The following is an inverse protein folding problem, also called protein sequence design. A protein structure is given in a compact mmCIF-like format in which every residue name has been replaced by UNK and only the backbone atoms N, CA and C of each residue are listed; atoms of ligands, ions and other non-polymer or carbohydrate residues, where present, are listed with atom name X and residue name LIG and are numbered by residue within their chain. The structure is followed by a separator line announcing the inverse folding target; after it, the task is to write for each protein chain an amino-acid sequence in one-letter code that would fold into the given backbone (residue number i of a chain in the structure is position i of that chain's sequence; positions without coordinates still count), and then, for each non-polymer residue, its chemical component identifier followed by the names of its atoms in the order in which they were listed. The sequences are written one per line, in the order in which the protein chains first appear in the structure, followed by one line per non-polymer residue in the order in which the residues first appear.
data_IF_017265213800
#
_entry.id   IF_017265213800
#
_cell.length_a   1.000
_cell.length_b   1.000
_cell.length_c   1.000
_cell.angle_alpha   90.00
_cell.angle_beta   90.00
_cell.angle_gamma   90.00
#
_symmetry.space_group_name_H-M   'P 1'
#
loop_
_entity.id
_entity.type
_entity.pdbx_description
1 polymer ?
#
# COMPACT_ATOMS: atom_id res chain seq x y z
N UNK A 1 -6.14 35.56 -3.71
CA UNK A 1 -6.12 35.94 -4.97
C UNK A 1 -5.01 34.68 -5.34
N UNK A 2 -5.51 33.80 -6.05
CA UNK A 2 -4.42 31.98 -6.37
C UNK A 2 -3.74 32.52 -7.61
N UNK A 3 -2.69 33.25 -7.54
CA UNK A 3 -1.59 33.25 -8.78
C UNK A 3 -0.88 31.82 -8.89
N UNK A 4 -1.15 31.75 -9.91
CA UNK A 4 -0.21 30.53 -11.18
C UNK A 4 -0.07 29.36 -9.81
N UNK A 5 -0.78 28.59 -9.19
CA UNK A 5 -0.19 27.32 -8.66
C UNK A 5 0.63 26.18 -9.49
N UNK A 6 0.07 25.85 -10.57
CA UNK A 6 0.48 24.97 -11.84
C UNK A 6 2.55 25.21 -11.89
N UNK A 7 2.55 26.91 -12.14
CA UNK A 7 3.92 27.13 -12.52
C UNK A 7 4.80 26.96 -10.78
N UNK A 8 4.27 27.21 -10.11
CA UNK A 8 4.82 26.90 -8.67
C UNK A 8 5.18 25.42 -8.25
N UNK A 9 4.09 24.33 -8.60
CA UNK A 9 4.59 23.13 -8.64
C UNK A 9 5.50 22.54 -9.29
N UNK A 10 5.67 23.31 -10.90
CA UNK A 10 6.44 22.68 -11.65
C UNK A 10 8.01 23.45 -11.32
N UNK A 11 7.91 24.55 -10.81
CA UNK A 11 9.19 25.14 -10.06
C UNK A 11 9.87 24.55 -9.32
N UNK A 12 8.69 23.81 -8.06
CA UNK A 12 9.82 23.11 -7.28
C UNK A 12 9.82 21.62 -7.15
N UNK A 13 8.89 20.93 -7.97
CA UNK A 13 9.68 19.48 -8.61
C UNK A 13 10.86 19.65 -9.44
N UNK A 14 11.08 20.72 -10.13
CA UNK A 14 12.11 20.92 -11.37
C UNK A 14 13.23 21.61 -10.30
N UNK A 15 13.37 22.33 -9.12
CA UNK A 15 14.16 22.17 -8.43
C UNK A 15 14.58 21.06 -7.43
N UNK A 16 13.97 20.08 -6.82
CA UNK A 16 13.96 19.07 -6.55
C UNK A 16 14.64 17.97 -6.79
N UNK A 17 14.50 18.12 -8.21
CA UNK A 17 15.05 16.87 -8.89
C UNK A 17 16.03 17.58 -9.71
N UNK A 18 16.56 18.91 -9.81
CA UNK A 18 18.29 19.52 -10.05
C UNK A 18 19.40 19.13 -8.63
N UNK A 19 18.74 19.47 -7.68
CA UNK A 19 19.51 19.28 -6.62
C UNK A 19 20.18 20.91 -6.60
N UNK A 20 19.97 21.73 -6.85
CA UNK A 20 21.21 22.95 -7.65
C UNK A 20 20.30 24.27 -7.82
N UNK A 21 20.06 25.37 -7.08
CA UNK A 21 19.50 26.29 -7.24
C UNK A 21 20.18 27.30 -8.74
N UNK A 22 21.34 26.89 -8.69
CA UNK A 22 22.04 27.33 -10.10
C UNK A 22 21.57 26.52 -11.57
N UNK A 23 21.35 25.14 -11.10
CA UNK A 23 21.06 24.21 -12.39
C UNK A 23 19.60 24.85 -13.02
N UNK A 24 18.84 24.91 -11.49
CA UNK A 24 17.85 25.16 -11.88
C UNK A 24 17.34 26.44 -12.83
N UNK A 25 18.08 27.62 -12.25
CA UNK A 25 17.90 28.72 -12.94
C UNK A 25 18.48 28.90 -14.26
N UNK A 26 19.81 28.09 -14.40
CA UNK A 26 20.14 27.91 -16.42
C UNK A 26 19.11 27.10 -16.76
N UNK A 27 18.24 25.84 -16.29
CA UNK A 27 17.27 25.43 -16.94
C UNK A 27 15.93 26.12 -17.07
N UNK A 28 15.67 26.91 -16.63
CA UNK A 28 14.36 28.20 -16.13
C UNK A 28 14.64 29.27 -17.11
N UNK A 29 16.32 29.83 -17.64
CA UNK A 29 16.78 30.66 -18.40
C UNK A 29 16.18 32.08 -17.20
N UNK A 30 16.60 32.02 -16.07
CA UNK A 30 16.14 33.00 -14.98
C UNK A 30 17.84 33.44 -14.60
N UNK A 31 17.94 34.19 -13.13
CA UNK A 31 18.97 34.55 -12.41
C UNK A 31 18.95 33.61 -11.14
N UNK A 32 19.88 33.09 -10.50
CA UNK A 32 19.87 32.40 -9.18
C UNK A 32 18.91 33.16 -8.14
N UNK A 33 19.62 34.78 -7.91
CA UNK A 33 18.55 35.11 -6.98
C UNK A 33 16.80 34.92 -7.62
N UNK A 34 16.46 35.08 -8.18
CA UNK A 34 15.04 34.99 -8.85
C UNK A 34 14.82 33.36 -8.57
N UNK A 35 15.59 32.71 -8.77
CA UNK A 35 15.16 31.34 -8.13
C UNK A 35 14.82 31.42 -6.14
N UNK A 36 15.89 31.92 -5.57
CA UNK A 36 16.04 31.88 -4.13
C UNK A 36 14.49 32.72 -3.60
N UNK A 37 14.40 33.82 -4.25
CA UNK A 37 13.16 34.95 -4.31
C UNK A 37 11.57 34.32 -4.72
N UNK A 38 11.50 33.28 -5.48
CA UNK A 38 10.46 32.44 -5.76
C UNK A 38 10.45 31.43 -4.59
N UNK A 39 11.44 30.90 -4.28
CA UNK A 39 11.69 29.73 -3.31
C UNK A 39 10.37 30.44 -2.28
N UNK A 40 11.33 31.46 -1.80
CA UNK A 40 11.10 32.13 -0.46
C UNK A 40 9.89 32.70 -0.31
N UNK A 41 9.27 32.90 -1.53
CA UNK A 41 7.51 33.53 -1.53
C UNK A 41 6.63 31.92 -1.31
N UNK A 42 7.28 31.18 -2.22
CA UNK A 42 6.48 29.79 -1.51
C UNK A 42 6.30 29.58 -0.20
N UNK A 43 7.77 29.38 0.34
CA UNK A 43 7.95 28.90 1.48
C UNK A 43 7.01 30.28 2.57
N UNK A 44 6.68 31.44 2.34
CA UNK A 44 6.42 31.86 3.23
C UNK A 44 4.54 32.06 2.94
N UNK A 45 4.77 32.15 1.97
CA UNK A 45 3.27 31.76 1.51
C UNK A 45 2.20 30.21 2.07
N UNK A 46 3.01 29.10 2.40
CA UNK A 46 2.69 28.10 3.03
C UNK A 46 3.15 27.91 4.67
N UNK A 47 3.78 28.55 4.92
CA UNK A 47 3.85 29.37 6.43
C UNK A 47 5.25 28.09 7.04
N UNK A 48 5.51 27.83 5.90
CA UNK A 48 6.79 26.51 6.83
C UNK A 48 8.02 26.64 5.52
N UNK A 49 9.05 25.99 6.11
CA UNK A 49 10.28 25.54 5.20
C UNK A 49 10.07 24.53 4.37
N UNK A 50 10.42 24.54 3.26
CA UNK A 50 10.46 23.55 1.77
C UNK A 50 12.03 22.81 2.00
N UNK A 51 12.72 23.63 2.07
CA UNK A 51 14.73 23.52 1.99
C UNK A 51 14.88 23.56 2.73
N UNK A 52 16.56 22.74 3.29
CA UNK A 52 16.64 23.13 4.26
C UNK A 52 18.04 23.98 3.47
N UNK A 53 18.40 25.00 4.19
CA UNK A 53 19.48 26.35 3.73
C UNK A 53 21.42 25.88 4.35
N UNK A 54 21.62 24.64 3.85
CA UNK A 54 22.87 24.58 3.84
C UNK A 54 24.00 24.88 2.41
N UNK A 55 25.01 25.35 2.52
CA UNK A 55 25.83 26.03 1.63
C UNK A 55 26.27 25.37 0.27
N UNK A 56 26.30 23.82 0.52
CA UNK A 56 26.77 22.72 -0.38
C UNK A 56 25.72 21.79 -1.10
N UNK A 57 24.64 21.64 -0.52
CA UNK A 57 23.65 20.51 -1.51
C UNK A 57 22.00 21.09 -0.94
N UNK A 58 21.16 21.65 -1.64
CA UNK A 58 19.94 21.43 -1.43
C UNK A 58 19.60 20.43 -0.84
N UNK A 59 18.56 20.24 -0.24
CA UNK A 59 18.29 19.18 0.98
C UNK A 59 16.68 19.53 1.22
N UNK A 60 15.63 18.58 1.03
CA UNK A 60 14.32 18.66 1.29
C UNK A 60 14.29 18.86 3.02
N UNK A 61 13.55 19.63 3.63
CA UNK A 61 12.95 18.96 4.44
C UNK A 61 11.42 18.20 4.67
N UNK A 62 11.19 17.81 5.57
CA UNK A 62 9.89 16.59 5.78
C UNK A 62 8.57 17.61 5.19
N UNK A 63 8.26 18.75 5.18
CA UNK A 63 7.63 19.41 4.88
C UNK A 63 7.65 19.43 3.04
N UNK A 64 8.72 19.85 2.81
CA UNK A 64 9.62 19.90 1.18
C UNK A 64 9.44 18.18 0.69
N UNK A 65 9.52 16.90 1.46
CA UNK A 65 9.80 15.84 0.72
C UNK A 65 8.18 15.51 0.67
N UNK A 66 6.96 15.87 1.58
CA UNK A 66 5.64 15.82 1.50
C UNK A 66 4.87 16.74 0.52
N UNK A 67 5.39 18.37 0.21
CA UNK A 67 5.21 19.22 -0.89
C UNK A 67 5.53 18.56 -2.16
N UNK A 68 6.73 18.11 -2.49
CA UNK A 68 7.26 17.42 -3.65
C UNK A 68 6.30 16.27 -4.08
N UNK A 69 5.83 15.34 -3.38
CA UNK A 69 5.32 14.26 -3.50
C UNK A 69 3.84 14.85 -4.12
N UNK A 70 3.22 15.66 -3.43
CA UNK A 70 1.68 15.66 -3.86
C UNK A 70 1.75 16.87 -5.04
N UNK A 71 3.12 17.76 -5.13
CA UNK A 71 3.40 18.50 -6.47
C UNK A 71 3.36 17.71 -7.66
N UNK A 72 3.75 16.57 -7.92
CA UNK A 72 4.30 15.68 -8.35
C UNK A 72 2.82 15.21 -9.06
N UNK A 73 2.31 14.48 -8.42
CA UNK A 73 0.58 13.77 -8.49
C UNK A 73 -0.35 15.16 -8.87
N UNK A 74 -0.27 15.91 -8.54
CA UNK A 74 -1.19 16.91 -9.36
C UNK A 74 -0.83 17.54 -10.44
N UNK A 75 0.82 17.76 -10.69
CA UNK A 75 1.15 17.98 -12.35
C UNK A 75 1.01 16.62 -13.18
N UNK A 76 1.01 15.36 -12.65
CA UNK A 76 0.48 14.13 -13.43
C UNK A 76 -0.79 13.99 -13.42
N UNK A 77 -1.98 14.57 -12.47
CA UNK A 77 -3.32 14.23 -12.50
C UNK A 77 -3.60 15.80 -13.63
N UNK A 78 -2.87 16.78 -13.94
CA UNK A 78 -3.43 17.75 -14.79
C UNK A 78 -3.14 17.24 -16.37
N UNK A 79 -1.89 16.28 -16.77
CA UNK A 79 -1.86 16.19 -17.99
C UNK A 79 -2.59 14.78 -18.18
N UNK A 80 -2.28 14.12 -17.04
CA UNK A 80 -4.26 13.02 -17.33
C UNK A 80 -5.66 13.41 -17.64
N UNK A 81 -5.77 14.53 -17.17
CA UNK A 81 -6.68 15.42 -17.42
C UNK A 81 -6.61 15.78 -19.25
N UNK A 82 -5.56 16.64 -19.47
CA UNK A 82 -5.43 17.27 -20.59
C UNK A 82 -5.58 16.10 -21.77
N UNK A 83 -4.99 15.00 -21.52
CA UNK A 83 -4.98 13.93 -22.58
C UNK A 83 -6.22 12.85 -22.42
N UNK A 84 -7.18 13.36 -21.76
CA UNK A 84 -8.50 12.23 -21.12
C UNK A 84 -9.01 13.44 -22.44
N UNK A 85 -9.32 14.36 -22.31
CA UNK A 85 -10.19 15.38 -23.20
C UNK A 85 -9.36 15.66 -24.69
N UNK A 86 -8.17 15.35 -25.05
CA UNK A 86 -7.37 15.18 -26.17
C UNK A 86 -7.86 14.41 -27.26
N UNK A 87 -7.87 12.62 -26.65
CA UNK A 87 -8.38 11.80 -27.02
C UNK A 87 -9.15 10.52 -26.49
N UNK A 88 -10.24 10.65 -27.14
CA UNK A 88 -10.81 9.14 -26.64
C UNK A 88 -10.52 8.43 -26.59
N UNK A 89 -9.63 7.72 -26.55
CA UNK A 89 -8.53 6.35 -26.25
C UNK A 89 -7.33 6.87 -26.16
N UNK A 90 -6.73 7.40 -24.84
CA UNK A 90 -5.18 7.77 -24.65
C UNK A 90 -4.78 6.40 -24.35
N UNK A 91 -3.05 6.21 -24.78
CA UNK A 91 -2.50 4.93 -24.55
C UNK A 91 -2.27 5.56 -22.64
N UNK A 92 -2.06 4.05 -22.21
CA UNK A 92 -1.27 4.39 -20.90
C UNK A 92 -0.16 4.81 -20.89
N UNK A 93 0.16 5.52 -20.24
CA UNK A 93 1.99 6.31 -20.13
C UNK A 93 1.79 7.51 -18.79
N UNK A 94 3.18 7.74 -18.55
CA UNK A 94 3.76 8.59 -17.59
C UNK A 94 3.91 7.52 -15.82
N UNK A 95 3.64 8.46 -14.90
CA UNK A 95 4.14 7.50 -13.91
C UNK A 95 3.07 7.13 -13.08
N UNK A 96 2.82 5.64 -12.68
CA UNK A 96 1.60 4.99 -11.75
C UNK A 96 2.39 4.77 -10.59
N UNK A 97 1.88 5.02 -9.54
CA UNK A 97 2.38 5.01 -8.01
C UNK A 97 1.20 3.69 -7.64
N UNK A 98 1.76 2.92 -6.98
CA UNK A 98 0.90 1.47 -6.45
C UNK A 98 1.71 1.27 -5.38
N UNK A 99 0.36 1.23 -4.13
CA UNK A 99 1.04 0.38 -3.00
C UNK A 99 0.25 -0.78 -2.90
N UNK A 100 0.84 -1.96 -1.75
CA UNK A 100 0.66 -3.21 -1.32
C UNK A 100 1.12 -3.31 -0.05
N UNK A 101 0.45 -4.29 0.15
CA UNK A 101 0.83 -4.98 1.41
C UNK A 101 2.47 -5.69 1.64
N UNK A 102 3.24 -5.41 2.23
CA UNK A 102 4.42 -5.90 2.12
C UNK A 102 4.89 -7.37 1.28
N UNK A 103 4.18 -8.77 1.94
CA UNK A 103 4.04 -10.35 1.73
C UNK A 103 3.59 -9.81 0.77
N UNK A 104 2.08 -9.93 0.45
CA UNK A 104 1.52 -10.18 -1.08
C UNK A 104 2.37 -9.37 -1.85
N UNK A 105 2.33 -8.02 -1.77
CA UNK A 105 3.06 -7.09 -2.68
C UNK A 105 4.32 -7.64 -3.72
N UNK A 106 5.45 -8.60 -2.66
CA UNK A 106 6.68 -8.91 -2.70
C UNK A 106 6.47 -10.25 -3.64
N UNK A 107 5.76 -11.23 -3.27
CA UNK A 107 5.66 -12.24 -3.78
C UNK A 107 4.48 -12.69 -4.91
N UNK A 108 3.40 -11.47 -5.21
CA UNK A 108 2.59 -11.77 -6.23
C UNK A 108 2.37 -10.26 -6.99
N UNK A 109 1.90 -9.24 -6.21
CA UNK A 109 2.07 -8.06 -7.49
C UNK A 109 3.42 -7.46 -7.94
N UNK A 110 4.82 -7.64 -6.91
CA UNK A 110 6.18 -7.15 -7.88
C UNK A 110 6.01 -7.99 -9.34
N UNK A 111 6.11 -9.05 -9.50
CA UNK A 111 6.12 -10.04 -10.50
C UNK A 111 4.99 -9.43 -11.31
N UNK A 112 3.61 -9.17 -11.33
CA UNK A 112 2.42 -8.67 -12.04
C UNK A 112 3.12 -7.26 -12.56
N UNK A 113 3.45 -6.47 -11.91
CA UNK A 113 4.25 -4.84 -12.04
C UNK A 113 5.09 -5.22 -13.64
N UNK A 114 5.96 -6.25 -12.98
CA UNK A 114 7.17 -6.13 -14.47
C UNK A 114 6.57 -7.04 -15.55
N UNK A 115 5.83 -7.68 -15.47
CA UNK A 115 5.03 -7.87 -16.84
C UNK A 115 4.00 -6.91 -17.35
N UNK A 116 3.52 -5.89 -16.56
CA UNK A 116 2.97 -5.09 -17.30
C UNK A 116 3.18 -3.64 -17.37
N UNK A 117 4.70 -4.07 -17.11
CA UNK A 117 5.41 -2.28 -17.61
C UNK A 117 5.95 -3.29 -18.81
N UNK A 118 6.26 -4.45 -19.15
CA UNK A 118 6.98 -4.76 -20.47
C UNK A 118 5.78 -4.77 -21.26
N UNK A 119 4.43 -4.95 -21.25
CA UNK A 119 3.42 -4.59 -21.97
C UNK A 119 3.10 -3.22 -22.71
N UNK A 120 3.31 -2.51 -21.28
CA UNK A 120 2.96 -1.09 -21.13
C UNK A 120 4.56 0.11 -21.06
N UNK A 121 5.27 -0.01 -22.01
CA UNK A 121 6.90 0.52 -21.96
C UNK A 121 6.76 2.43 -21.42
N UNK A 122 5.72 3.23 -22.09
CA UNK A 122 5.42 4.11 -21.80
C UNK A 122 5.18 4.50 -20.27
N UNK A 123 4.79 3.84 -19.52
CA UNK A 123 3.76 3.43 -18.35
C UNK A 123 5.04 3.37 -16.70
N UNK A 124 6.28 4.24 -16.32
CA UNK A 124 6.89 4.02 -15.12
C UNK A 124 6.32 3.39 -13.96
N UNK A 125 5.94 2.65 -13.12
CA UNK A 125 5.64 1.99 -12.08
C UNK A 125 6.52 2.05 -11.25
N UNK A 126 5.90 2.81 -10.03
CA UNK A 126 7.00 3.04 -8.59
C UNK A 126 5.55 2.25 -7.46
N UNK A 127 6.31 0.77 -7.24
CA UNK A 127 5.92 -0.19 -5.84
C UNK A 127 6.08 0.26 -4.66
N UNK A 128 5.11 0.77 -3.66
CA UNK A 128 5.50 0.96 -2.23
C UNK A 128 4.90 0.18 -1.55
N UNK A 129 5.78 -0.65 -0.85
CA UNK A 129 5.09 -1.75 0.14
C UNK A 129 5.11 -1.10 1.71
N UNK A 130 3.59 -1.06 2.09
CA UNK A 130 3.46 -0.79 3.07
C UNK A 130 2.10 -1.83 4.28
N UNK A 131 2.37 -2.12 5.54
CA UNK A 131 1.33 -2.19 6.18
C UNK A 131 0.08 -1.23 6.67
N UNK A 132 0.51 0.04 6.65
CA UNK A 132 0.13 1.20 7.17
C UNK A 132 -1.32 1.62 6.58
N UNK A 133 -2.09 1.90 7.14
CA UNK A 133 -3.91 2.54 6.59
C UNK A 133 -3.16 3.90 5.80
N UNK A 134 -3.23 3.60 4.68
CA UNK A 134 -3.05 5.05 3.36
C UNK A 134 -4.03 5.72 3.06
N UNK A 135 -3.99 7.04 3.03
CA UNK A 135 -4.67 7.82 2.80
C UNK A 135 -4.61 7.88 1.26
N UNK A 136 -4.70 7.08 0.43
CA UNK A 136 -4.82 7.61 -1.06
C UNK A 136 -4.36 8.86 -1.42
N UNK A 137 -4.95 9.88 -1.45
CA UNK A 137 -4.98 11.20 -1.48
C UNK A 137 -3.69 11.61 -0.83
N UNK A 138 -3.51 11.31 0.52
CA UNK A 138 -2.59 12.29 1.25
C UNK A 138 -1.31 11.82 1.26
N UNK A 139 -1.07 10.82 0.18
CA UNK A 139 -0.02 10.21 0.14
C UNK A 139 0.73 9.90 -0.90
N UNK A 140 -0.34 10.41 -2.22
CA UNK A 140 -0.41 10.71 -3.80
C UNK A 140 0.09 9.26 -4.26
N UNK A 141 -0.51 7.86 -3.75
CA UNK A 141 -0.93 6.82 -4.20
C UNK A 141 -2.06 7.04 -5.27
N UNK A 142 -2.21 6.09 -6.38
CA UNK A 142 -3.13 6.22 -7.69
C UNK A 142 -3.60 5.20 -6.81
N UNK A 143 -3.08 3.89 -7.12
CA UNK A 143 -3.57 2.17 -6.42
C UNK A 143 -3.34 2.08 -4.96
N UNK A 144 -4.07 1.50 -4.26
CA UNK A 144 -3.86 0.80 -3.78
C UNK A 144 -4.13 -0.80 -3.43
N UNK A 145 -3.29 -2.03 -3.11
CA UNK A 145 -3.87 -3.10 -2.65
C UNK A 145 -4.05 -3.99 -1.91
N UNK A 146 -5.19 -3.75 -1.23
CA UNK A 146 -5.58 -4.36 0.13
C UNK A 146 -6.12 -5.61 -0.06
N UNK A 147 -6.08 -6.07 1.31
CA UNK A 147 -7.29 -7.00 2.14
C UNK A 147 -8.26 -6.55 2.79
N UNK A 148 -9.16 -7.13 2.38
CA UNK A 148 -10.12 -6.43 3.31
C UNK A 148 -11.23 -4.95 2.87
N UNK A 149 -12.20 -4.35 3.55
CA UNK A 149 -13.18 -3.53 2.98
C UNK A 149 -12.11 -2.00 3.59
N UNK A 150 -11.99 -1.15 2.74
CA UNK A 150 -11.54 0.01 3.19
C UNK A 150 -13.09 1.43 3.64
N UNK A 151 -13.07 1.57 4.04
CA UNK A 151 -13.97 2.29 4.67
C UNK A 151 -14.47 3.78 4.50
N UNK A 152 -13.65 4.06 3.23
CA UNK A 152 -13.22 5.47 2.58
C UNK A 152 -14.15 5.72 1.46
N UNK A 153 -15.39 6.59 1.55
CA UNK A 153 -16.36 6.49 0.40
C UNK A 153 -16.15 7.69 -1.04
N UNK A 154 -14.65 7.68 -1.31
CA UNK A 154 -14.19 8.58 -2.27
C UNK A 154 -13.30 7.35 -2.88
N UNK A 155 -13.10 6.28 -2.49
CA UNK A 155 -12.45 5.37 -2.91
C UNK A 155 -13.34 4.18 -3.99
N UNK A 156 -12.88 4.41 -5.34
CA UNK A 156 -13.90 3.13 -5.56
C UNK A 156 -12.98 1.49 -5.50
N UNK A 157 -13.70 0.68 -5.28
CA UNK A 157 -12.91 -0.57 -5.10
C UNK A 157 -13.60 -1.97 -5.72
N UNK A 158 -12.58 -2.37 -6.80
CA UNK A 158 -12.67 -3.76 -7.25
C UNK A 158 -12.10 -5.08 -6.88
N UNK A 159 -12.98 -6.07 -6.45
CA UNK A 159 -12.65 -7.28 -5.52
C UNK A 159 -11.49 -7.96 -6.91
N UNK A 160 -10.28 -8.40 -6.67
CA UNK A 160 -9.22 -9.14 -7.23
C UNK A 160 -10.02 -10.63 -7.02
N UNK A 161 -9.58 -11.24 -5.46
CA UNK A 161 -9.48 -12.40 -5.58
C UNK A 161 -10.17 -13.18 -4.35
N UNK A 162 -10.95 -13.73 -3.63
CA UNK A 162 -11.90 -13.82 -2.61
C UNK A 162 -10.12 -14.74 -2.11
N UNK A 163 -10.61 -14.52 -0.63
CA UNK A 163 -9.56 -14.95 0.15
C UNK A 163 -9.89 -15.22 1.52
N UNK A 164 -9.84 -16.23 2.16
CA UNK A 164 -10.23 -16.71 3.55
C UNK A 164 -9.28 -16.67 4.26
N UNK A 165 -9.01 -16.63 6.19
CA UNK A 165 -8.20 -16.92 6.51
C UNK A 165 -8.36 -17.95 7.51
N UNK A 166 -7.20 -18.44 7.92
CA UNK A 166 -7.37 -19.61 8.93
C UNK A 166 -6.80 -19.64 10.45
N UNK A 167 -7.00 -20.34 10.98
CA UNK A 167 -6.04 -20.50 12.44
C UNK A 167 -5.13 -21.76 11.87
N UNK A 168 -3.89 -21.07 12.13
CA UNK A 168 -2.80 -22.51 11.92
C UNK A 168 -1.49 -22.83 12.97
N UNK A 169 -1.03 -23.51 13.07
CA UNK A 169 0.38 -23.64 13.75
C UNK A 169 0.94 -24.88 13.33
N UNK A 170 2.21 -25.29 13.71
CA UNK A 170 3.19 -26.07 13.56
C UNK A 170 2.71 -27.68 13.95
N UNK A 171 2.48 -29.20 13.65
CA UNK A 171 2.53 -29.54 14.17
C UNK A 171 3.22 -29.92 15.46
N UNK A 172 4.38 -29.64 15.49
CA UNK A 172 5.99 -29.37 16.90
C UNK A 172 4.94 -28.99 18.01
N UNK A 173 4.47 -27.49 17.19
CA UNK A 173 3.48 -27.12 18.85
C UNK A 173 2.73 -27.34 19.24
N UNK A 174 1.11 -28.22 18.51
CA UNK A 174 0.11 -28.63 18.65
C UNK A 174 0.34 -30.31 19.69
N UNK A 175 1.67 -30.95 19.09
CA UNK A 175 2.04 -32.53 20.01
C UNK A 175 1.85 -32.02 21.27
N UNK A 176 3.23 -30.84 21.59
CA UNK A 176 3.58 -30.19 22.93
C UNK A 176 2.31 -29.84 23.77
N UNK A 177 1.70 -28.75 23.20
CA UNK A 177 0.61 -27.99 24.19
C UNK A 177 -1.03 -28.69 23.55
N UNK A 178 -1.37 -29.42 22.88
CA UNK A 178 -2.39 -29.90 22.62
C UNK A 178 -2.99 -29.02 21.38
N UNK A 179 -4.36 -29.56 20.63
CA UNK A 179 -4.90 -28.63 19.71
C UNK A 179 -6.01 -28.39 20.42
N UNK A 180 -6.84 -27.02 20.58
CA UNK A 180 -7.36 -26.30 20.91
C UNK A 180 -8.76 -26.48 19.98
N UNK A 181 -9.97 -26.81 20.49
CA UNK A 181 -11.33 -26.94 19.95
C UNK A 181 -12.24 -26.33 20.57
N UNK A 182 -12.20 -25.36 21.30
CA UNK A 182 -12.85 -24.02 21.66
C UNK A 182 -11.68 -22.94 21.30
N UNK A 183 -13.06 -21.66 20.77
CA UNK A 183 -12.22 -20.12 21.20
C UNK A 183 -11.80 -20.21 22.18
N UNK A 184 -12.75 -20.32 23.53
CA UNK A 184 -11.91 -20.20 25.05
C UNK A 184 -11.13 -20.99 25.42
N UNK A 185 -10.07 -21.75 24.78
CA UNK A 185 -8.65 -22.63 25.24
C UNK A 185 -8.06 -22.16 24.20
N UNK A 186 -8.29 -20.89 23.14
CA UNK A 186 -7.42 -20.25 22.88
C UNK A 186 -6.55 -19.52 23.59
N UNK A 187 -6.96 -19.34 24.87
CA UNK A 187 -6.12 -18.36 26.18
C UNK A 187 -5.06 -19.32 26.97
N UNK A 188 -5.14 -20.61 26.83
CA UNK A 188 -4.20 -21.57 27.34
C UNK A 188 -2.85 -21.84 26.27
N UNK A 189 -3.28 -21.08 25.28
CA UNK A 189 -2.19 -20.99 23.84
C UNK A 189 -1.46 -20.05 23.64
N UNK A 190 -0.10 -20.06 23.73
CA UNK A 190 0.65 -19.21 22.26
C UNK A 190 -0.04 -18.77 21.29
N UNK A 191 -0.36 -17.43 21.13
CA UNK A 191 -0.82 -16.98 19.77
C UNK A 191 0.68 -15.95 19.07
N UNK A 192 0.41 -16.31 17.80
CA UNK A 192 1.29 -14.83 16.70
C UNK A 192 0.61 -13.84 16.49
N UNK A 193 0.89 -12.83 16.97
CA UNK A 193 -0.03 -11.74 16.25
C UNK A 193 0.66 -10.59 15.04
N UNK A 194 -0.12 -10.80 14.06
CA UNK A 194 0.52 -10.30 12.85
C UNK A 194 -0.63 -8.97 13.09
N UNK A 195 0.05 -7.80 13.39
CA UNK A 195 -0.48 -6.30 13.06
C UNK A 195 -0.26 -5.88 12.27
N UNK A 196 -1.53 -5.24 11.62
CA UNK A 196 -1.92 -4.72 10.52
C UNK A 196 -2.60 -3.83 11.07
N UNK A 197 -2.93 -2.73 10.31
CA UNK A 197 -3.54 -1.19 10.63
C UNK A 197 -3.58 -0.79 11.96
N UNK A 198 -4.70 0.28 12.22
CA UNK A 198 -4.90 0.34 13.51
C UNK A 198 -6.10 -0.66 14.11
N UNK A 199 -5.98 -2.33 14.29
CA UNK A 199 -7.03 -2.99 14.50
C UNK A 199 -6.80 -3.07 16.11
N UNK A 200 -8.54 -3.72 16.64
CA UNK A 200 -8.05 -3.66 18.35
C UNK A 200 -6.47 -5.30 18.45
N UNK A 201 -5.68 -4.68 18.37
CA UNK A 201 -4.45 -5.59 18.81
C UNK A 201 -4.90 -7.15 19.77
N UNK A 202 -4.05 -8.18 19.46
CA UNK A 202 -5.04 -9.61 19.89
C UNK A 202 -6.64 -10.12 19.97
N UNK A 203 -7.61 -9.18 19.08
CA UNK A 203 -8.57 -9.66 19.55
C UNK A 203 -9.34 -10.53 18.41
N UNK A 204 -9.17 -11.56 17.84
CA UNK A 204 -9.75 -12.63 17.20
C UNK A 204 -11.41 -13.35 17.42
N UNK A 205 -11.78 -12.51 15.95
CA UNK A 205 -12.95 -13.06 15.43
C UNK A 205 -13.36 -14.48 14.89
N UNK A 206 -13.97 -15.04 15.62
CA UNK A 206 -14.27 -17.07 15.14
C UNK A 206 -15.43 -16.80 15.39
N UNK A 207 -16.18 -17.40 14.20
CA UNK A 207 -17.89 -17.55 13.67
C UNK A 207 -18.09 -19.18 13.46
N UNK A 208 -18.88 -19.47 14.34
CA UNK A 208 -19.49 -21.29 14.02
C UNK A 208 -20.86 -21.14 13.79
N UNK A 209 -21.43 -21.52 12.34
CA UNK A 209 -22.79 -21.14 12.35
C UNK A 209 -23.21 -19.60 12.70
N UNK A 210 -24.24 -19.33 13.13
CA UNK A 210 -24.84 -18.06 13.89
C UNK A 210 -23.77 -17.27 15.04
N UNK A 211 -22.98 -18.52 15.92
CA UNK A 211 -22.25 -17.52 17.08
C UNK A 211 -21.11 -17.01 16.52
N UNK A 212 -21.08 -15.66 16.92
CA UNK A 212 -19.44 -15.36 16.69
C UNK A 212 -19.18 -15.27 18.28
N UNK A 213 -17.81 -15.50 18.45
CA UNK A 213 -16.59 -15.17 19.59
C UNK A 213 -15.72 -14.34 19.41
N UNK A 214 -15.76 -13.31 20.33
CA UNK A 214 -14.34 -12.53 19.84
C UNK A 214 -13.74 -13.04 21.58
N UNK A 215 -12.73 -13.46 21.13
CA UNK A 215 -11.04 -14.01 21.76
C UNK A 215 -9.95 -12.87 21.89
N UNK A 216 -9.74 -12.58 23.37
CA UNK A 216 -9.31 -12.38 23.01
C UNK A 216 -7.66 -12.90 23.34
N UNK A 217 -6.46 -12.77 22.40
CA UNK A 217 -5.45 -13.58 22.71
C UNK A 217 -4.10 -13.19 23.15
N UNK A 218 -3.14 -14.07 23.33
CA UNK A 218 -1.80 -12.99 24.17
C UNK A 218 -0.81 -14.17 23.79
N UNK A 219 0.36 -13.91 23.10
CA UNK A 219 1.49 -14.36 22.32
C UNK A 219 2.60 -13.51 23.14
N UNK A 220 4.03 -13.90 22.92
CA UNK A 220 5.52 -13.57 23.00
C UNK A 220 5.73 -12.49 22.08
N UNK A 221 5.41 -12.93 20.69
CA UNK A 221 5.76 -12.47 19.57
C UNK A 221 4.78 -11.86 18.83
N UNK A 222 5.25 -11.00 18.01
CA UNK A 222 4.48 -9.91 17.39
C UNK A 222 4.81 -9.38 16.19
N UNK A 223 4.43 -9.12 15.20
CA UNK A 223 5.34 -8.64 14.11
C UNK A 223 4.22 -7.96 13.21
N UNK A 224 4.49 -6.93 12.64
CA UNK A 224 3.65 -6.47 10.80
C UNK A 224 4.10 -6.53 9.58
N UNK A 225 5.17 -7.92 9.27
CA UNK A 225 5.65 -8.47 8.27
C UNK A 225 4.69 -9.67 8.59
N UNK A 226 4.21 -10.14 7.95
CA UNK A 226 3.87 -11.32 7.42
C UNK A 226 4.69 -12.86 7.31
N UNK A 227 5.60 -12.38 6.58
CA UNK A 227 6.47 -13.59 6.78
C UNK A 227 7.57 -13.82 7.96
N UNK A 228 7.52 -12.83 8.57
CA UNK A 228 7.91 -12.99 10.00
C UNK A 228 6.99 -13.59 10.75
N UNK A 229 5.58 -13.26 10.82
CA UNK A 229 4.87 -14.39 11.92
C UNK A 229 5.11 -15.78 11.36
N UNK A 230 4.17 -15.75 9.92
CA UNK A 230 4.66 -17.45 9.37
C UNK A 230 5.89 -18.30 9.83
N UNK A 231 7.01 -17.55 9.73
CA UNK A 231 8.26 -18.45 10.11
C UNK A 231 8.43 -18.54 11.54
N UNK A 232 7.48 -17.78 12.23
CA UNK A 232 7.59 -18.12 14.08
C UNK A 232 6.40 -19.43 14.24
N UNK A 233 5.67 -19.23 13.58
CA UNK A 233 4.70 -20.22 13.67
C UNK A 233 5.22 -22.19 12.69
N UNK A 234 5.51 -21.83 11.90
CA UNK A 234 6.56 -22.88 11.18
C UNK A 234 7.38 -23.47 12.76
N UNK A 235 8.15 -22.68 13.08
CA UNK A 235 9.45 -23.02 14.32
C UNK A 235 8.63 -23.23 15.70
N UNK A 236 6.87 -23.14 15.51
CA UNK A 236 6.64 -23.46 16.44
C UNK A 236 6.12 -22.44 17.82
N UNK A 237 6.55 -21.43 17.38
CA UNK A 237 6.26 -20.51 18.97
C UNK A 237 4.60 -20.20 18.92
N UNK A 238 3.58 -20.98 17.93
CA UNK A 238 2.08 -20.41 18.55
C UNK A 238 1.29 -21.01 17.35
N UNK A 239 0.18 -20.73 17.68
CA UNK A 239 -0.98 -20.08 16.61
C UNK A 239 -1.12 -19.04 15.86
N UNK A 240 -1.34 -19.12 14.66
CA UNK A 240 -1.11 -17.81 13.96
C UNK A 240 -2.62 -17.82 13.34
N UNK A 241 -3.13 -16.55 12.80
CA UNK A 241 -4.14 -16.54 11.80
C UNK A 241 -3.51 -15.81 10.86
N UNK A 242 -3.46 -16.41 9.60
CA UNK A 242 -3.05 -16.25 8.37
C UNK A 242 -4.17 -16.30 6.72
N UNK A 243 -3.98 -15.84 5.75
CA UNK A 243 -4.45 -15.70 4.86
C UNK A 243 -4.32 -17.20 3.77
N UNK A 244 -5.25 -17.48 3.08
CA UNK A 244 -5.06 -18.64 2.49
C UNK A 244 -4.21 -18.73 1.92
N UNK A 245 -3.98 -17.47 0.89
CA UNK A 245 -3.04 -17.40 -0.40
C UNK A 245 -1.45 -17.77 0.36
N UNK A 246 -1.05 -17.46 1.59
CA UNK A 246 0.38 -17.63 2.05
C UNK A 246 -0.19 -19.09 3.03
N UNK A 247 -0.63 -19.30 3.68
CA UNK A 247 -0.80 -20.59 4.58
C UNK A 247 -0.99 -21.87 3.55
N UNK A 248 -1.91 -22.31 2.31
CA UNK A 248 -1.88 -23.18 1.53
C UNK A 248 -0.99 -24.15 1.54
N UNK A 249 0.36 -23.47 0.82
CA UNK A 249 1.44 -24.10 0.57
C UNK A 249 1.93 -24.97 1.82
N UNK A 250 1.78 -24.64 2.82
CA UNK A 250 2.19 -24.93 4.26
C UNK A 250 1.28 -26.17 4.86
N UNK A 251 0.15 -25.59 4.73
CA UNK A 251 -0.84 -26.59 4.87
C UNK A 251 -1.15 -27.77 4.23
N UNK A 252 -0.79 -27.38 3.13
CA UNK A 252 -0.78 -28.59 1.99
C UNK A 252 0.45 -29.90 2.05
N UNK A 253 1.42 -28.99 2.32
CA UNK A 253 2.75 -30.20 2.49
C UNK A 253 3.50 -30.41 4.48
N UNK A 254 2.02 -30.36 5.07
CA UNK A 254 1.86 -30.94 6.53
C UNK A 254 2.78 -29.73 7.49
N UNK A 255 3.37 -29.03 7.25
CA UNK A 255 4.52 -27.89 7.56
C UNK A 255 3.57 -27.54 8.97
N UNK A 256 2.23 -27.02 8.69
CA UNK A 256 1.06 -26.38 9.37
C UNK A 256 0.15 -27.12 8.95
N UNK A 257 -0.65 -27.41 10.45
CA UNK A 257 -1.75 -27.73 10.61
C UNK A 257 -3.16 -26.73 10.76
N UNK A 258 -4.28 -26.96 10.33
CA UNK A 258 -5.79 -26.02 10.81
C UNK A 258 -5.53 -26.38 12.04
N UNK A 259 -6.00 -25.22 12.79
CA UNK A 259 -6.70 -24.98 14.22
C UNK A 259 -7.77 -24.72 13.86
N UNK A 260 -9.07 -25.40 14.84
CA UNK A 260 -10.41 -25.34 15.09
C UNK A 260 -11.71 -25.26 13.64
N UNK A 261 -11.09 -26.18 12.34
CA UNK A 261 -11.32 -25.89 11.06
C UNK A 261 -12.83 -25.47 11.33
N UNK A 262 -14.16 -26.07 12.46
CA UNK A 262 -15.08 -25.69 12.43
C UNK A 262 -15.67 -24.35 12.51
N UNK A 263 -14.81 -23.09 12.85
CA UNK A 263 -14.64 -22.41 13.19
C UNK A 263 -14.45 -21.46 11.73
N UNK A 264 -14.98 -20.53 11.53
CA UNK A 264 -14.54 -19.52 10.17
C UNK A 264 -14.12 -18.32 10.92
N UNK A 265 -13.29 -17.43 10.10
CA UNK A 265 -12.83 -16.01 10.24
C UNK A 265 -13.15 -15.24 9.39
N UNK A 266 -13.43 -13.76 9.66
CA UNK A 266 -13.78 -13.15 8.79
C UNK A 266 -13.22 -12.98 7.23
N UNK A 267 -13.26 -12.90 6.23
CA UNK A 267 -12.95 -13.22 5.10
C UNK A 267 -12.36 -12.15 5.15
N UNK A 268 -11.36 -11.69 4.23
CA UNK A 268 -10.53 -10.56 3.89
C UNK A 268 -10.03 -10.35 2.57
N UNK A 269 -11.28 -10.60 1.51
CA UNK A 269 -11.18 -10.83 0.29
C UNK A 269 -9.95 -9.41 -0.37
N UNK A 270 -9.26 -9.76 -1.59
CA UNK A 270 -8.00 -8.85 -2.19
C UNK A 270 -9.19 -7.44 -3.10
N UNK A 271 -8.51 -6.57 -2.70
CA UNK A 271 -9.26 -5.31 -3.68
C UNK A 271 -8.14 -4.59 -3.74
N UNK A 272 -8.22 -3.92 -5.62
CA UNK A 272 -7.31 -2.86 -5.94
C UNK A 272 -8.61 -1.78 -5.50
N UNK A 273 -8.01 -0.37 -5.24
CA UNK A 273 -8.49 0.83 -4.32
C UNK A 273 -7.65 1.99 -5.21
N UNK A 274 -8.40 3.13 -5.74
CA UNK A 274 -8.38 3.87 -6.59
C UNK A 274 -9.71 4.99 -6.00
N UNK A 275 -9.04 6.34 -6.61
CA UNK A 275 -10.01 7.64 -6.35
C UNK A 275 -11.00 7.27 -7.16
N UNK A 276 -11.87 7.56 -6.60
CA UNK A 276 -13.48 7.50 -7.57
C UNK A 276 -13.92 8.74 -8.79
N UNK A 277 -13.03 8.67 -9.77
CA UNK A 277 -13.35 9.73 -10.91
C UNK A 277 -14.48 9.67 -12.11
N UNK A 278 -14.71 10.12 -12.83
CA UNK A 278 -15.96 9.93 -13.79
C UNK A 278 -15.06 9.41 -14.89
N UNK A 279 -13.79 10.72 -15.11
CA UNK A 279 -12.41 9.65 -16.39
C UNK A 279 -11.30 9.48 -15.18
N UNK A 280 -11.20 7.93 -15.38
CA UNK A 280 -10.30 7.36 -14.62
C UNK A 280 -8.75 7.33 -15.99
N UNK A 281 -7.81 7.58 -15.07
CA UNK A 281 -6.45 8.14 -16.32
C UNK A 281 -6.32 6.76 -16.66
N UNK A 282 -5.99 6.48 -17.90
CA UNK A 282 -5.43 5.51 -18.60
C UNK A 282 -4.84 4.95 -18.43
N UNK A 283 -3.82 4.98 -17.65
CA UNK A 283 -2.60 4.35 -16.75
C UNK A 283 -3.33 3.40 -16.05
N UNK A 284 -4.38 4.02 -14.71
CA UNK A 284 -4.71 3.15 -14.04
C UNK A 284 -5.97 2.41 -14.56
N UNK A 285 -6.51 2.46 -15.36
CA UNK A 285 -7.83 1.61 -15.74
C UNK A 285 -6.95 0.25 -16.28
N UNK A 286 -6.15 0.47 -17.26
CA UNK A 286 -5.09 -0.07 -17.79
C UNK A 286 -4.46 -1.28 -16.83
N UNK A 287 -3.94 -0.90 -15.98
CA UNK A 287 -3.49 -1.62 -14.58
C UNK A 287 -4.39 -1.98 -13.62
N UNK A 288 -5.86 -1.95 -13.66
CA UNK A 288 -6.95 -2.72 -12.97
C UNK A 288 -7.58 -3.58 -13.41
N UNK A 289 -7.70 -3.33 -15.12
CA UNK A 289 -8.20 -4.35 -15.89
C UNK A 289 -7.27 -5.27 -16.05
N UNK A 290 -5.13 -5.22 -16.11
CA UNK A 290 -4.55 -6.12 -15.98
C UNK A 290 -4.49 -7.31 -14.55
N UNK A 291 -4.54 -6.73 -13.93
CA UNK A 291 -4.92 -6.87 -12.44
C UNK A 291 -6.02 -8.25 -12.45
N UNK A 292 -7.30 -7.32 -12.73
CA UNK A 292 -8.61 -8.13 -12.86
C UNK A 292 -8.62 -9.89 -13.57
N UNK A 293 -7.90 -9.48 -15.04
CA UNK A 293 -7.72 -10.24 -15.98
C UNK A 293 -6.52 -11.67 -15.18
N UNK A 294 -5.58 -10.96 -14.10
CA UNK A 294 -4.57 -12.05 -14.09
C UNK A 294 -4.93 -13.20 -12.61
N UNK A 295 -5.72 -12.25 -12.14
CA UNK A 295 -6.67 -12.65 -10.59
C UNK A 295 -8.22 -13.68 -11.14
N UNK A 296 -8.36 -13.42 -12.16
CA UNK A 296 -9.90 -14.06 -12.60
C UNK A 296 -9.37 -15.80 -12.51
N UNK A 297 -8.68 -16.42 -12.95
CA UNK A 297 -8.30 -17.65 -12.73
C UNK A 297 -7.59 -17.59 -11.30
N UNK A 298 -7.62 -17.66 -10.45
CA UNK A 298 -7.32 -18.08 -9.44
C UNK A 298 -8.58 -17.89 -8.05
#
# INVERSE_FOLDING_TARGET
MNADLAPDLTFFVLLAKLGNMAATARELGVTPPAITRRLTLMEQRLGVQLVNRTTRRLSLTSEGESYLAQAAHILDSIRDMEESVSSGRAAPKGLLRVNATPGFGRTRIAPLISRFAHAHPDVEVELQLTDRSIGLVEEAYDLAIRFGELPDSRLSARKLMANRRFLCASPTYLKQVGEPTTPQELHRHRCILHRQNDDVYGTWRLQKGKKIALVKVRGAVSSNDGDVVMNWALEGHGIVQRSEWDAAKYLASGRLKEVMPAYSLPDADLYVYYLSRRNLPAKIRAFVDFLAAEFAGD
#
